data_IF_242957771591
#
_entry.id   IF_242957771591
#
_cell.length_a   1.000
_cell.length_b   1.000
_cell.length_c   1.000
_cell.angle_alpha   90.00
_cell.angle_beta   90.00
_cell.angle_gamma   90.00
#
_symmetry.space_group_name_H-M   'P 1'
#
loop_
_entity.id
_entity.type
_entity.pdbx_description
1 polymer ?
#
# COMPACT_ATOMS: atom_id res chain seq x y z
N UNK A 1 5.16 -24.02 0.69
CA UNK A 1 5.07 -22.31 0.69
C UNK A 1 4.71 -21.86 1.88
N UNK A 2 5.79 -20.65 1.70
CA UNK A 2 5.80 -19.85 2.56
C UNK A 2 4.86 -18.54 2.82
N UNK A 3 5.22 -18.03 4.04
CA UNK A 3 3.93 -17.07 4.61
C UNK A 3 3.72 -15.87 4.00
N UNK A 4 3.06 -15.73 3.53
CA UNK A 4 2.71 -14.22 2.97
C UNK A 4 3.28 -13.29 4.39
N UNK A 5 4.14 -12.86 4.07
CA UNK A 5 4.76 -11.51 4.71
C UNK A 5 3.50 -10.49 5.58
N UNK A 6 3.00 -10.57 6.46
CA UNK A 6 1.70 -9.66 6.79
C UNK A 6 2.71 -8.45 7.81
N UNK A 7 2.68 -7.16 7.03
CA UNK A 7 2.86 -6.15 7.96
C UNK A 7 2.09 -4.96 8.33
N UNK A 8 2.60 -5.02 9.55
CA UNK A 8 1.67 -3.59 10.44
C UNK A 8 1.88 -2.35 10.07
N UNK A 9 0.33 -1.65 10.28
CA UNK A 9 0.51 0.21 9.61
C UNK A 9 1.80 0.32 10.37
N UNK A 10 2.18 0.21 11.22
CA UNK A 10 3.34 0.68 11.54
C UNK A 10 4.78 1.16 10.89
N UNK A 11 4.74 -0.43 10.38
CA UNK A 11 5.62 -0.88 9.82
C UNK A 11 5.73 -0.83 8.44
N UNK A 12 4.76 -0.55 7.93
CA UNK A 12 4.55 -0.36 6.32
C UNK A 12 4.78 1.37 6.10
N UNK A 13 4.78 1.89 7.55
CA UNK A 13 4.84 3.86 7.38
C UNK A 13 6.70 4.08 7.33
N UNK A 14 7.21 3.08 7.93
CA UNK A 14 8.72 2.98 8.11
C UNK A 14 8.93 2.78 6.52
N UNK A 15 8.68 1.19 6.37
CA UNK A 15 9.12 0.55 5.29
C UNK A 15 8.89 1.59 3.70
N UNK A 16 7.74 2.25 3.44
CA UNK A 16 7.71 3.05 2.42
C UNK A 16 7.76 4.49 2.86
N UNK A 17 8.54 5.26 3.93
CA UNK A 17 9.13 5.97 4.44
C UNK A 17 8.00 7.43 4.27
N UNK A 18 6.51 6.75 4.66
CA UNK A 18 5.51 7.90 4.47
C UNK A 18 4.87 8.32 5.67
N UNK A 19 4.19 9.27 5.52
CA UNK A 19 3.50 9.74 6.63
C UNK A 19 1.49 9.09 6.83
N UNK A 20 1.15 8.48 7.77
CA UNK A 20 -0.40 8.16 8.09
C UNK A 20 -1.28 9.01 7.29
N UNK A 21 -1.04 10.27 7.46
CA UNK A 21 -2.15 10.54 6.12
C UNK A 21 -1.92 10.86 4.86
N UNK A 22 -0.71 10.03 4.39
CA UNK A 22 -0.26 9.77 3.23
C UNK A 22 -1.13 8.48 2.95
N UNK A 23 -0.68 7.36 4.06
CA UNK A 23 -1.15 6.55 4.10
C UNK A 23 -2.67 6.00 3.94
N UNK A 24 -3.35 6.56 4.64
CA UNK A 24 -5.25 6.60 5.06
C UNK A 24 -5.34 7.51 3.80
N UNK A 25 -4.85 8.36 3.28
CA UNK A 25 -4.85 8.63 1.27
C UNK A 25 -5.00 7.73 0.40
N UNK A 26 -3.86 6.77 0.30
CA UNK A 26 -3.78 5.64 -0.27
C UNK A 26 -4.85 4.91 -0.34
N UNK A 27 -5.00 4.48 1.13
CA UNK A 27 -6.09 3.24 1.42
C UNK A 27 -7.73 3.75 1.04
N UNK A 28 -7.60 5.42 1.74
CA UNK A 28 -9.85 5.19 1.34
C UNK A 28 -9.81 6.20 -0.03
N UNK A 29 -8.33 6.82 -0.68
CA UNK A 29 -8.44 7.20 -1.81
C UNK A 29 -8.03 6.50 -3.43
N UNK A 30 -7.19 5.89 -3.35
CA UNK A 30 -6.35 5.33 -4.05
C UNK A 30 -6.15 3.97 -3.92
N UNK A 31 -7.71 3.21 -2.99
CA UNK A 31 -7.63 2.05 -3.10
C UNK A 31 -6.75 0.93 -2.91
N UNK A 32 -5.41 1.47 -1.87
CA UNK A 32 -3.99 0.27 -1.64
C UNK A 32 -4.95 -0.58 -0.54
N UNK A 33 -4.48 -2.23 -0.89
CA UNK A 33 -5.37 -2.79 -0.36
C UNK A 33 -4.47 -2.88 1.05
N UNK A 34 -6.20 -3.54 2.12
CA UNK A 34 -5.44 -3.64 3.65
C UNK A 34 -6.28 -4.68 4.36
N UNK A 35 -6.25 -5.01 5.15
CA UNK A 35 -6.97 -6.42 5.98
C UNK A 35 -7.61 -5.70 7.27
N UNK A 36 -8.56 -5.35 7.42
CA UNK A 36 -9.14 -5.33 8.67
C UNK A 36 -9.36 -6.08 9.49
N UNK A 37 -8.24 -6.09 10.92
CA UNK A 37 -8.56 -6.68 12.07
C UNK A 37 -9.83 -6.30 12.84
N UNK A 38 -9.46 -5.39 13.42
CA UNK A 38 -10.37 -4.57 13.83
C UNK A 38 -10.96 -2.91 13.59
N UNK A 39 -11.59 -2.45 14.19
CA UNK A 39 -12.27 -0.84 13.60
C UNK A 39 -10.35 -0.12 14.15
N UNK A 40 -9.71 -0.38 14.71
CA UNK A 40 -8.52 0.67 15.04
C UNK A 40 -7.32 -0.13 14.42
N UNK A 41 -7.36 -2.04 14.12
CA UNK A 41 -6.21 -2.24 13.47
C UNK A 41 -5.92 -2.98 12.36
N UNK A 42 -5.07 -2.63 10.79
CA UNK A 42 -5.22 -3.03 10.01
C UNK A 42 -3.77 -3.60 10.05
N UNK A 43 -3.31 -4.87 8.78
CA UNK A 43 -2.58 -5.21 8.38
C UNK A 43 -2.87 -5.33 6.75
N UNK A 44 -1.36 -5.81 6.19
CA UNK A 44 -1.06 -5.44 4.86
C UNK A 44 -0.35 -6.82 4.19
N UNK A 45 -0.21 -7.63 3.52
CA UNK A 45 -0.08 -8.57 2.78
C UNK A 45 1.30 -7.42 2.20
N UNK A 46 2.26 -7.60 2.01
CA UNK A 46 3.59 -7.04 1.74
C UNK A 46 3.14 -7.76 -0.05
N UNK A 47 3.05 -8.62 -0.41
CA UNK A 47 2.80 -9.10 -1.89
C UNK A 47 1.98 -8.22 -2.52
N UNK A 48 0.27 -8.11 -1.92
CA UNK A 48 -0.18 -6.85 -2.36
C UNK A 48 0.04 -5.37 -2.16
N UNK A 49 0.66 -4.95 -1.64
CA UNK A 49 0.91 -3.67 -1.36
C UNK A 49 1.98 -3.56 -2.65
N UNK A 50 3.14 -4.72 -3.02
CA UNK A 50 4.23 -4.35 -3.64
C UNK A 50 3.71 -4.76 -5.26
N UNK A 51 2.66 -5.24 -5.75
CA UNK A 51 1.65 -5.48 -6.66
C UNK A 51 1.00 -4.32 -7.17
N UNK A 52 0.62 -3.77 -5.72
CA UNK A 52 -0.71 -2.40 -5.89
C UNK A 52 0.80 -1.29 -6.44
N UNK A 53 1.81 -1.10 -6.12
CA UNK A 53 2.74 -0.49 -6.01
C UNK A 53 3.03 -0.12 -7.15
N UNK A 54 3.00 -1.45 -7.94
CA UNK A 54 4.00 -1.69 -9.58
C UNK A 54 3.06 -1.20 -10.71
N UNK A 55 1.54 -1.48 -10.29
CA UNK A 55 0.46 -1.48 -10.86
C UNK A 55 0.09 0.29 -11.32
N UNK A 56 0.26 0.70 -10.04
CA UNK A 56 0.02 2.20 -10.13
C UNK A 56 1.29 3.10 -10.63
N UNK A 57 2.35 2.52 -10.37
CA UNK A 57 3.98 3.77 -10.74
C UNK A 57 3.74 3.77 -12.41
N UNK A 58 3.29 2.89 -13.34
CA UNK A 58 3.17 2.85 -14.40
C UNK A 58 1.80 4.08 -15.21
N UNK A 59 1.11 4.28 -14.45
CA UNK A 59 -0.14 5.23 -14.63
C UNK A 59 0.74 6.93 -14.86
N UNK A 60 1.59 7.04 -14.47
CA UNK A 60 2.66 8.48 -14.46
C UNK A 60 3.12 8.44 -16.01
N UNK A 61 3.59 7.78 -16.34
CA UNK A 61 4.33 7.44 -17.85
C UNK A 61 3.93 8.17 -18.98
N UNK A 62 2.37 7.77 -19.32
CA UNK A 62 1.60 7.99 -20.15
C UNK A 62 1.17 9.45 -20.44
N UNK A 63 2.34 10.63 -20.11
CA UNK A 63 2.09 11.83 -20.07
C UNK A 63 3.65 12.19 -20.65
N UNK A 64 3.61 11.91 -21.82
CA UNK A 64 5.40 12.71 -22.77
C UNK A 64 5.28 12.13 -23.85
N UNK A 65 4.66 11.72 -24.53
CA UNK A 65 4.71 11.56 -26.54
C UNK A 65 3.62 12.03 -26.90
N UNK A 66 3.84 13.58 -27.53
CA UNK A 66 3.35 13.61 -28.69
C UNK A 66 3.94 15.34 -29.03
#
# INVERSE_FOLDING_TARGET
MGFQEITSEEELLKLLNISRKTLAYLRNKRGLPCIELTRYARVYYEGDVVKWLKENSRKRDSGNSS
#
